data_IF_087294725542
#
_entry.id   IF_087294725542
#
_cell.length_a   1.000
_cell.length_b   1.000
_cell.length_c   1.000
_cell.angle_alpha   90.00
_cell.angle_beta   90.00
_cell.angle_gamma   90.00
#
_symmetry.space_group_name_H-M   'P 1'
#
loop_
_entity.id
_entity.type
_entity.pdbx_description
1 polymer ?
#
# COMPACT_ATOMS: atom_id res chain seq x y z
N UNK A 1 54.88 -38.32 -46.40
CA UNK A 1 53.60 -38.97 -45.64
C UNK A 1 52.58 -37.95 -45.41
N UNK A 2 51.57 -38.37 -45.97
CA UNK A 2 50.46 -37.22 -45.89
C UNK A 2 49.50 -37.72 -44.44
N UNK A 3 49.42 -36.99 -43.12
CA UNK A 3 48.32 -37.36 -42.40
C UNK A 3 47.14 -36.28 -42.72
N UNK A 4 45.61 -37.15 -43.12
CA UNK A 4 44.76 -36.18 -43.14
C UNK A 4 44.02 -36.25 -41.88
N UNK A 5 43.53 -35.08 -41.28
CA UNK A 5 43.31 -35.14 -40.07
C UNK A 5 41.39 -34.90 -40.15
N UNK A 6 41.11 -36.07 -39.70
CA UNK A 6 39.61 -36.12 -39.66
C UNK A 6 38.95 -35.22 -38.25
N UNK A 7 37.57 -34.21 -38.91
CA UNK A 7 37.23 -33.28 -38.33
C UNK A 7 36.03 -34.56 -37.20
N UNK A 8 36.07 -34.54 -35.77
CA UNK A 8 35.46 -34.75 -34.63
C UNK A 8 33.82 -34.21 -34.74
N UNK A 9 33.26 -34.85 -35.26
CA UNK A 9 31.91 -34.35 -35.20
C UNK A 9 31.24 -34.23 -33.72
N UNK A 10 31.25 -32.67 -33.60
CA UNK A 10 30.60 -32.12 -32.00
C UNK A 10 28.83 -32.88 -32.24
N UNK A 11 28.74 -33.78 -31.42
CA UNK A 11 27.34 -33.91 -31.08
C UNK A 11 25.99 -33.00 -30.40
N UNK A 12 25.44 -32.02 -31.07
CA UNK A 12 24.49 -31.43 -31.01
C UNK A 12 23.50 -32.37 -30.36
N UNK A 13 23.95 -31.54 -28.90
CA UNK A 13 22.48 -32.15 -27.67
C UNK A 13 20.91 -31.28 -28.28
N UNK A 14 20.63 -32.41 -28.69
CA UNK A 14 19.05 -32.50 -29.14
C UNK A 14 18.35 -32.15 -28.07
N UNK A 15 17.97 -30.70 -27.64
CA UNK A 15 17.01 -30.43 -27.04
C UNK A 15 15.73 -30.73 -27.69
N UNK A 16 14.44 -31.25 -26.90
CA UNK A 16 13.28 -31.51 -27.84
C UNK A 16 12.94 -30.11 -27.76
N UNK A 17 12.52 -29.58 -29.15
CA UNK A 17 12.31 -28.49 -29.52
C UNK A 17 10.64 -28.65 -30.59
N UNK A 18 10.07 -29.87 -30.33
CA UNK A 18 9.50 -30.55 -31.46
C UNK A 18 7.92 -29.75 -31.05
N UNK A 19 7.75 -28.74 -31.80
CA UNK A 19 6.20 -28.36 -32.06
C UNK A 19 6.61 -26.83 -31.84
N UNK A 20 6.90 -25.80 -31.42
CA UNK A 20 7.25 -24.69 -31.22
C UNK A 20 7.79 -24.17 -32.44
N UNK A 21 6.53 -23.51 -33.58
CA UNK A 21 7.23 -22.37 -34.63
C UNK A 21 8.19 -21.07 -34.00
N UNK A 22 9.83 -21.43 -34.98
CA UNK A 22 10.23 -20.32 -34.68
C UNK A 22 10.20 -18.99 -34.61
N UNK A 23 8.68 -18.88 -35.32
CA UNK A 23 8.13 -17.35 -35.58
C UNK A 23 7.20 -17.33 -34.17
N UNK A 24 7.02 -18.02 -33.72
CA UNK A 24 6.00 -17.84 -32.57
C UNK A 24 6.31 -16.58 -31.40
N UNK A 25 5.55 -15.98 -31.02
CA UNK A 25 6.04 -14.67 -30.10
C UNK A 25 6.47 -15.70 -28.23
N UNK A 26 7.46 -14.67 -28.16
CA UNK A 26 7.75 -15.20 -26.33
C UNK A 26 6.11 -15.03 -25.61
N UNK A 27 6.36 -16.18 -24.88
CA UNK A 27 5.22 -16.49 -24.32
C UNK A 27 5.23 -15.24 -22.69
N UNK A 28 3.85 -14.83 -21.76
CA UNK A 28 4.01 -14.16 -21.19
C UNK A 28 2.69 -14.58 -20.35
N UNK A 29 2.74 -13.52 -19.28
CA UNK A 29 1.02 -13.18 -18.62
C UNK A 29 0.62 -11.81 -18.77
N UNK A 30 -0.58 -11.98 -19.03
CA UNK A 30 -1.37 -10.66 -18.58
C UNK A 30 -2.45 -10.47 -17.36
N UNK A 31 -2.34 -9.91 -16.55
CA UNK A 31 -3.25 -9.59 -15.39
C UNK A 31 -4.54 -9.25 -15.67
N UNK A 32 -5.30 -10.07 -15.30
CA UNK A 32 -6.54 -10.22 -15.38
C UNK A 32 -7.32 -9.38 -14.13
N UNK A 33 -6.76 -9.42 -12.86
CA UNK A 33 -6.75 -9.04 -11.41
C UNK A 33 -5.95 -9.27 -10.17
N UNK A 34 -5.68 -7.93 -10.05
CA UNK A 34 -6.42 -6.58 -10.60
C UNK A 34 -5.96 -6.03 -12.20
N UNK A 35 -6.85 -5.64 -12.88
CA UNK A 35 -6.36 -5.27 -15.00
C UNK A 35 -5.57 -4.55 -14.20
N UNK A 36 -4.81 -4.86 -15.90
CA UNK A 36 -3.50 -4.31 -16.08
C UNK A 36 -3.61 -2.41 -16.30
N UNK A 37 -4.41 -2.51 -16.54
CA UNK A 37 -4.94 -1.38 -17.18
C UNK A 37 -5.67 -0.42 -15.76
N UNK A 38 -5.88 -0.55 -14.68
CA UNK A 38 -6.42 -0.29 -13.42
C UNK A 38 -5.66 0.74 -13.18
N UNK A 39 -6.27 1.75 -12.49
CA UNK A 39 -5.21 2.74 -10.96
C UNK A 39 -4.33 1.80 -10.49
N UNK A 40 -3.38 1.86 -9.74
CA UNK A 40 -2.65 1.39 -8.65
C UNK A 40 -3.64 0.66 -7.82
N UNK A 41 -3.87 -0.45 -7.80
CA UNK A 41 -4.25 -0.88 -6.57
C UNK A 41 -3.38 -1.10 -5.01
N UNK A 42 -4.64 -1.30 -3.72
CA UNK A 42 -3.97 -0.46 -2.56
C UNK A 42 -4.55 -1.45 -2.00
N UNK A 43 -3.98 -2.19 -0.69
CA UNK A 43 -4.34 -3.59 0.10
C UNK A 43 -4.01 -3.24 1.56
N UNK A 44 -4.84 -3.70 1.93
CA UNK A 44 -4.49 -3.37 3.68
C UNK A 44 -3.93 -4.42 4.00
N UNK A 45 -2.89 -4.29 5.52
CA UNK A 45 -2.58 -5.39 6.07
C UNK A 45 -3.16 -5.38 6.99
N UNK A 46 -4.32 -6.50 7.44
CA UNK A 46 -5.06 -6.47 8.18
C UNK A 46 -5.84 -7.91 7.98
N UNK A 47 -6.03 -8.66 9.13
CA UNK A 47 -6.75 -9.58 9.53
C UNK A 47 -7.75 -9.98 8.50
N UNK A 48 -7.82 -10.97 8.15
CA UNK A 48 -9.12 -11.13 6.41
C UNK A 48 -8.95 -10.70 5.46
N UNK A 49 -7.70 -9.96 4.95
CA UNK A 49 -7.53 -8.96 3.87
C UNK A 49 -6.52 -9.99 2.87
N UNK A 50 -7.00 -11.26 2.32
CA UNK A 50 -6.69 -11.53 1.23
C UNK A 50 -6.52 -11.42 -0.21
N UNK A 51 -4.94 -11.22 -0.71
CA UNK A 51 -5.02 -10.45 -1.84
C UNK A 51 -5.28 -11.22 -3.02
N UNK A 52 -5.83 -11.27 -4.08
CA UNK A 52 -5.98 -12.25 -5.11
C UNK A 52 -5.23 -11.51 -6.66
N UNK A 53 -3.97 -12.47 -6.88
CA UNK A 53 -3.33 -11.66 -8.36
C UNK A 53 -3.82 -12.88 -8.99
N UNK A 54 -4.57 -12.44 -10.23
CA UNK A 54 -5.25 -12.87 -11.79
C UNK A 54 -5.00 -12.97 -12.73
N UNK A 55 -4.37 -13.61 -13.60
CA UNK A 55 -3.97 -13.56 -15.09
C UNK A 55 -4.23 -14.81 -16.22
N UNK A 56 -3.91 -14.43 -17.41
CA UNK A 56 -4.00 -15.11 -18.65
C UNK A 56 -2.98 -15.46 -19.11
N UNK A 57 -2.63 -16.51 -19.39
CA UNK A 57 -1.50 -16.86 -20.33
C UNK A 57 -1.12 -16.22 -22.10
N UNK A 58 -0.54 -15.29 -22.48
CA UNK A 58 -0.06 -15.41 -23.95
C UNK A 58 0.75 -15.69 -24.46
N UNK A 59 0.82 -16.68 -25.76
CA UNK A 59 1.75 -17.33 -26.60
C UNK A 59 2.61 -18.44 -25.86
N UNK A 60 1.93 -18.91 -24.93
CA UNK A 60 2.43 -20.01 -23.95
C UNK A 60 2.24 -21.40 -25.07
N UNK A 61 3.70 -21.51 -25.54
CA UNK A 61 3.37 -23.06 -25.81
C UNK A 61 4.12 -23.98 -25.46
N UNK A 62 4.73 -23.60 -24.41
CA UNK A 62 5.73 -24.69 -23.50
C UNK A 62 5.17 -24.58 -22.02
N UNK A 63 4.36 -25.25 -21.57
CA UNK A 63 3.89 -24.85 -19.82
C UNK A 63 5.15 -24.86 -18.68
N UNK A 64 5.66 -23.86 -18.10
CA UNK A 64 6.50 -24.42 -17.19
C UNK A 64 6.12 -25.18 -16.18
N UNK A 65 7.10 -25.53 -15.42
CA UNK A 65 7.08 -26.87 -14.05
C UNK A 65 6.47 -26.02 -13.34
N UNK A 66 7.18 -24.57 -12.89
CA UNK A 66 6.39 -23.88 -12.02
C UNK A 66 6.66 -22.53 -12.35
N UNK A 67 6.10 -21.41 -11.20
CA UNK A 67 6.10 -20.12 -11.53
C UNK A 67 6.88 -19.59 -10.12
N UNK A 68 7.63 -18.29 -9.97
CA UNK A 68 7.72 -18.34 -9.02
C UNK A 68 7.25 -16.88 -8.99
N UNK A 69 6.72 -16.02 -7.85
CA UNK A 69 6.12 -15.03 -7.71
C UNK A 69 6.58 -14.21 -6.83
N UNK A 70 7.42 -12.94 -6.41
CA UNK A 70 7.72 -12.67 -5.54
C UNK A 70 7.64 -10.58 -5.44
N UNK A 71 6.96 -9.74 -4.91
CA UNK A 71 6.67 -8.70 -4.42
C UNK A 71 8.20 -8.01 -4.11
N UNK A 72 8.76 -7.09 -4.54
CA UNK A 72 9.90 -6.16 -4.68
C UNK A 72 9.35 -4.90 -4.14
N UNK A 73 10.00 -4.22 -2.58
CA UNK A 73 9.34 -3.22 -2.62
C UNK A 73 10.22 -2.11 -2.89
N UNK A 74 9.75 -0.69 -3.41
CA UNK A 74 10.46 0.05 -3.49
C UNK A 74 11.20 1.18 -2.82
N UNK A 75 10.30 1.04 -1.21
CA UNK A 75 10.86 1.48 -0.40
C UNK A 75 12.33 1.17 0.28
N UNK A 76 12.22 -0.34 0.40
CA UNK A 76 13.00 -1.44 1.17
C UNK A 76 14.37 -1.82 0.03
N UNK A 77 13.95 -2.00 -1.55
CA UNK A 77 14.60 -3.05 -2.03
C UNK A 77 14.66 -4.45 -1.83
N UNK A 78 13.66 -4.65 -0.66
CA UNK A 78 13.31 -6.44 -0.32
C UNK A 78 12.71 -6.87 -0.98
N UNK A 79 12.60 -8.23 -1.58
CA UNK A 79 11.76 -9.39 -2.37
C UNK A 79 10.91 -10.49 -1.27
N UNK A 80 9.86 -10.33 -1.15
CA UNK A 80 9.04 -10.86 -0.77
C UNK A 80 8.22 -11.76 -0.95
N UNK A 81 8.55 -13.63 -0.88
CA UNK A 81 7.20 -14.21 -1.48
C UNK A 81 5.69 -14.16 -1.62
N UNK A 82 5.39 -14.24 -2.73
CA UNK A 82 3.89 -14.06 -2.85
C UNK A 82 2.77 -15.46 -2.99
N UNK A 83 2.15 -15.59 -2.07
CA UNK A 83 1.54 -16.87 -2.62
C UNK A 83 1.58 -17.46 -1.36
N UNK A 84 0.99 -18.75 -1.37
CA UNK A 84 0.65 -19.19 -0.05
C UNK A 84 1.71 -20.43 0.79
N UNK A 85 2.78 -20.46 0.22
CA UNK A 85 4.60 -20.77 0.84
C UNK A 85 5.25 -19.62 0.46
N UNK A 86 6.18 -20.28 -0.62
CA UNK A 86 7.57 -19.80 -0.87
C UNK A 86 7.68 -19.19 -1.95
N UNK A 87 6.52 -18.12 -2.23
CA UNK A 87 6.32 -17.86 -3.79
C UNK A 87 6.38 -18.28 -4.81
N UNK A 88 6.39 -20.08 -4.86
CA UNK A 88 6.22 -20.84 -5.91
C UNK A 88 4.61 -21.28 -5.72
N UNK A 89 4.20 -21.77 -7.13
CA UNK A 89 2.90 -22.18 -7.64
C UNK A 89 3.37 -22.77 -8.54
N UNK A 90 2.05 -23.71 -9.15
CA UNK A 90 1.93 -24.15 -10.34
C UNK A 90 2.19 -23.85 -11.69
N UNK A 91 3.00 -24.26 -12.30
CA UNK A 91 3.32 -23.47 -14.08
C UNK A 91 2.23 -23.50 -14.61
N UNK A 92 0.90 -23.81 -14.09
CA UNK A 92 -0.89 -23.78 -15.23
C UNK A 92 -1.59 -22.89 -14.46
N UNK A 93 -0.96 -22.11 -13.26
CA UNK A 93 -1.66 -21.51 -12.46
C UNK A 93 -2.41 -19.98 -13.07
N UNK A 94 -3.77 -19.81 -13.33
CA UNK A 94 -4.08 -18.25 -13.56
C UNK A 94 -4.35 -17.96 -12.55
N UNK A 95 -3.84 -17.94 -11.24
CA UNK A 95 -4.27 -16.84 -9.65
C UNK A 95 -3.63 -17.76 -8.80
N UNK A 96 -3.52 -16.65 -7.70
CA UNK A 96 -2.65 -17.02 -6.84
C UNK A 96 -3.29 -15.89 -5.65
N UNK A 97 -3.55 -16.63 -4.45
CA UNK A 97 -4.14 -15.61 -3.21
C UNK A 97 -2.57 -15.41 -2.31
N UNK A 98 -2.70 -14.34 -1.63
CA UNK A 98 -1.62 -14.06 -0.61
C UNK A 98 -1.87 -13.28 0.61
N UNK A 99 -1.77 -13.64 1.39
CA UNK A 99 -2.07 -12.50 2.82
C UNK A 99 -1.15 -11.95 3.50
N UNK A 100 -0.99 -10.89 2.74
CA UNK A 100 0.08 -10.20 3.82
C UNK A 100 0.26 -9.98 5.16
N UNK A 101 -0.99 -10.10 5.78
CA UNK A 101 -0.76 -10.03 7.32
C UNK A 101 -0.47 -11.45 7.91
N UNK A 102 -0.48 -12.36 6.97
CA UNK A 102 -0.67 -13.74 7.89
C UNK A 102 1.10 -13.74 7.43
N UNK A 103 1.51 -13.27 6.16
CA UNK A 103 2.95 -13.08 6.63
C UNK A 103 4.06 -12.57 7.33
N UNK A 104 3.19 -11.50 7.59
CA UNK A 104 3.82 -10.21 8.82
C UNK A 104 3.24 -11.33 10.32
N UNK A 105 2.76 -12.10 10.44
CA UNK A 105 3.22 -13.20 11.76
C UNK A 105 4.14 -14.00 11.97
N UNK A 106 4.94 -14.58 10.60
CA UNK A 106 5.70 -15.55 10.85
C UNK A 106 7.34 -15.08 11.48
N UNK A 107 7.04 -16.14 12.49
CA UNK A 107 8.83 -15.43 13.56
C UNK A 107 9.38 -15.50 12.58
N UNK A 108 10.60 -14.67 12.60
CA UNK A 108 11.82 -14.37 12.16
C UNK A 108 11.73 -13.43 10.83
N UNK A 109 10.90 -13.35 10.07
CA UNK A 109 10.55 -12.38 8.52
C UNK A 109 10.29 -10.89 8.55
N UNK A 110 11.21 -10.65 7.78
CA UNK A 110 11.00 -9.26 7.32
C UNK A 110 9.97 -8.70 7.68
N UNK A 111 9.17 -8.06 8.22
CA UNK A 111 8.01 -7.66 8.48
C UNK A 111 7.50 -6.49 7.02
N UNK A 112 6.57 -6.98 6.19
CA UNK A 112 6.18 -5.88 4.89
C UNK A 112 5.91 -4.78 5.54
N UNK A 113 6.76 -3.25 4.20
CA UNK A 113 6.60 -2.01 4.58
C UNK A 113 5.34 -1.47 4.07
N UNK A 114 4.76 -0.36 4.78
CA UNK A 114 3.66 0.34 3.52
C UNK A 114 4.28 1.72 2.79
N UNK A 115 4.27 0.48 1.46
CA UNK A 115 5.14 1.11 0.30
C UNK A 115 4.42 0.58 -0.75
N UNK A 116 4.95 0.92 -2.00
CA UNK A 116 4.46 0.61 -3.72
C UNK A 116 5.67 -1.10 -3.48
N UNK A 117 5.02 -1.67 -4.28
CA UNK A 117 5.78 -2.84 -4.79
C UNK A 117 5.79 -3.35 -6.14
N UNK A 118 6.30 -3.89 -6.76
CA UNK A 118 6.49 -4.33 -8.09
C UNK A 118 6.29 -6.10 -7.63
N UNK A 119 5.26 -6.74 -8.62
CA UNK A 119 5.15 -8.12 -8.40
C UNK A 119 6.05 -8.54 -9.93
N UNK A 120 7.18 -9.37 -9.49
CA UNK A 120 8.14 -10.07 -10.68
C UNK A 120 7.62 -11.88 -10.43
N UNK A 121 7.35 -12.20 -12.16
CA UNK A 121 6.98 -13.17 -11.75
C UNK A 121 8.03 -13.87 -13.35
N UNK A 122 8.16 -15.09 -12.77
CA UNK A 122 9.77 -16.09 -13.51
C UNK A 122 9.36 -17.13 -13.64
N UNK A 123 9.33 -18.18 -14.72
CA UNK A 123 9.27 -19.81 -14.31
C UNK A 123 10.79 -20.08 -13.89
N UNK A 124 11.10 -21.52 -13.79
CA UNK A 124 12.20 -22.15 -13.13
C UNK A 124 13.52 -21.79 -13.77
N UNK A 125 14.01 -20.95 -15.10
CA UNK A 125 14.81 -20.96 -15.65
C UNK A 125 15.35 -19.22 -15.19
N UNK A 126 14.43 -18.70 -14.24
CA UNK A 126 14.62 -17.81 -13.09
C UNK A 126 14.46 -16.11 -14.02
N UNK A 127 14.95 -15.33 -13.43
CA UNK A 127 14.06 -13.54 -13.84
C UNK A 127 14.89 -12.86 -14.83
N UNK A 128 16.15 -13.98 -15.35
CA UNK A 128 16.94 -12.53 -16.02
C UNK A 128 16.81 -13.44 -17.12
N UNK A 129 16.33 -14.63 -17.70
CA UNK A 129 16.09 -14.96 -19.05
C UNK A 129 15.56 -14.09 -19.81
N UNK A 130 16.71 -14.12 -21.28
CA UNK A 130 15.72 -13.64 -22.45
C UNK A 130 14.69 -14.34 -23.26
N UNK A 131 14.02 -13.50 -23.63
CA UNK A 131 12.72 -14.00 -24.31
C UNK A 131 13.12 -14.54 -25.28
N UNK A 132 12.61 -16.38 -25.24
CA UNK A 132 12.32 -17.31 -26.33
C UNK A 132 11.09 -17.36 -26.79
N UNK A 133 10.95 -17.78 -28.29
CA UNK A 133 9.74 -17.92 -28.97
C UNK A 133 8.71 -19.33 -28.05
N UNK A 134 7.90 -18.88 -27.47
CA UNK A 134 7.06 -20.18 -27.04
C UNK A 134 7.63 -20.70 -25.52
N UNK A 135 7.88 -19.87 -24.80
CA UNK A 135 8.39 -20.20 -23.60
C UNK A 135 8.13 -18.67 -22.82
N UNK A 136 7.53 -19.05 -21.14
CA UNK A 136 7.39 -17.90 -20.43
C UNK A 136 8.41 -16.78 -20.39
N UNK A 137 8.14 -15.76 -20.62
CA UNK A 137 9.18 -14.26 -20.41
C UNK A 137 8.89 -13.61 -18.96
N UNK A 138 9.92 -13.72 -18.24
CA UNK A 138 9.81 -12.53 -17.23
C UNK A 138 8.93 -11.91 -16.81
N UNK A 139 8.02 -11.45 -16.04
CA UNK A 139 6.47 -10.41 -16.05
C UNK A 139 7.57 -9.30 -14.53
N UNK A 140 6.99 -8.09 -15.05
CA UNK A 140 7.11 -7.05 -13.58
C UNK A 140 6.65 -6.03 -14.23
N UNK A 141 5.09 -6.33 -14.92
CA UNK A 141 4.13 -5.28 -15.11
C UNK A 141 3.18 -4.08 -13.92
N UNK A 142 2.84 -5.46 -13.15
CA UNK A 142 1.99 -5.72 -11.93
C UNK A 142 2.42 -4.73 -11.01
N UNK A 143 2.14 -3.40 -10.41
CA UNK A 143 2.52 -2.69 -9.29
C UNK A 143 1.37 -2.46 -8.47
N UNK A 144 1.42 -2.74 -7.02
CA UNK A 144 0.49 -2.45 -6.01
C UNK A 144 0.94 -1.77 -4.69
N UNK A 145 0.46 -1.59 -3.72
CA UNK A 145 0.73 -0.46 -2.70
C UNK A 145 -0.29 -1.46 -1.52
N UNK A 146 0.51 -0.77 -0.66
CA UNK A 146 0.00 -1.76 0.46
C UNK A 146 -0.13 -0.65 2.11
N UNK A 147 -0.37 -0.52 2.55
CA UNK A 147 -0.61 -0.03 3.91
C UNK A 147 -1.45 -0.55 5.00
N UNK A 148 -1.13 0.33 6.39
CA UNK A 148 -1.53 -0.58 7.46
C UNK A 148 -2.66 0.42 7.68
N UNK A 149 -3.85 0.03 8.54
CA UNK A 149 -4.91 0.57 9.21
C UNK A 149 -4.54 1.75 10.21
N UNK A 150 -4.93 2.59 10.21
CA UNK A 150 -4.67 3.42 11.72
C UNK A 150 -5.86 2.85 12.56
N UNK A 151 -5.40 2.68 13.93
CA UNK A 151 -6.35 2.48 14.90
C UNK A 151 -7.55 3.93 14.83
N UNK A 152 -8.91 3.07 15.07
CA UNK A 152 -9.70 4.14 15.08
C UNK A 152 -9.76 5.01 16.54
N UNK A 153 -9.41 6.57 16.83
CA UNK A 153 -9.87 6.64 18.08
C UNK A 153 -11.21 7.65 17.96
N UNK A 154 -12.33 7.49 18.98
CA UNK A 154 -13.34 7.41 19.25
C UNK A 154 -13.17 9.20 19.44
N UNK A 155 -14.28 10.13 18.46
CA UNK A 155 -14.07 11.70 19.41
C UNK A 155 -14.30 11.52 20.56
N UNK A 156 -14.99 11.08 21.14
CA UNK A 156 -14.79 10.79 23.09
C UNK A 156 -13.73 11.15 23.44
N UNK A 157 -13.08 10.34 22.83
CA UNK A 157 -11.23 9.66 23.74
C UNK A 157 -10.71 10.93 23.09
N UNK A 158 -10.92 11.89 21.94
CA UNK A 158 -9.92 12.72 21.55
C UNK A 158 -10.13 14.38 21.09
N UNK A 159 -11.48 14.34 21.06
CA UNK A 159 -11.71 15.79 20.73
C UNK A 159 -12.48 16.93 22.01
N UNK A 160 -12.28 16.99 22.69
CA UNK A 160 -13.12 18.11 23.54
C UNK A 160 -13.09 19.48 23.07
N UNK A 161 -14.49 19.57 22.52
CA UNK A 161 -14.31 21.07 22.28
C UNK A 161 -15.03 22.09 23.18
N UNK A 162 -13.50 22.39 23.93
CA UNK A 162 -13.53 23.34 25.12
C UNK A 162 -14.58 24.88 24.97
N UNK A 163 -15.39 25.16 23.38
CA UNK A 163 -15.93 26.10 22.92
C UNK A 163 -17.34 26.16 22.88
N UNK A 164 -17.44 24.50 23.17
CA UNK A 164 -19.08 24.19 22.23
C UNK A 164 -20.43 23.96 23.88
N UNK A 165 -19.28 23.96 24.48
CA UNK A 165 -20.12 24.07 26.46
C UNK A 165 -20.54 25.68 26.45
N UNK A 166 -21.91 26.22 25.91
CA UNK A 166 -22.29 27.49 25.97
C UNK A 166 -22.47 28.10 27.29
N UNK A 167 -21.91 27.68 28.16
CA UNK A 167 -21.96 28.43 29.67
C UNK A 167 -20.94 28.87 30.00
N UNK A 168 -19.32 28.78 29.27
CA UNK A 168 -18.31 29.70 29.76
C UNK A 168 -17.93 30.82 28.36
N UNK A 169 -18.54 31.03 27.56
CA UNK A 169 -19.10 32.12 26.80
C UNK A 169 -18.98 33.31 27.10
N UNK A 170 -19.12 33.62 28.16
CA UNK A 170 -19.00 34.89 29.37
C UNK A 170 -17.98 34.79 29.60
N UNK A 171 -16.54 34.40 29.58
CA UNK A 171 -15.86 34.71 30.29
C UNK A 171 -14.12 34.57 29.12
N UNK A 172 -14.52 34.06 28.12
CA UNK A 172 -13.75 34.10 26.80
C UNK A 172 -13.40 35.20 25.79
N UNK A 173 -14.59 35.66 25.84
CA UNK A 173 -15.13 37.10 24.73
C UNK A 173 -14.57 38.33 25.46
N UNK A 174 -13.67 38.88 25.00
CA UNK A 174 -13.49 40.11 25.19
C UNK A 174 -14.88 40.60 25.20
N UNK A 175 -15.85 41.34 24.47
CA UNK A 175 -17.18 41.39 24.38
C UNK A 175 -18.09 41.27 25.95
N UNK A 176 -18.01 40.05 26.28
CA UNK A 176 -18.67 39.91 27.94
C UNK A 176 -17.74 40.77 29.28
N UNK A 177 -16.37 40.91 29.15
CA UNK A 177 -15.69 41.28 30.26
C UNK A 177 -15.67 42.95 30.09
N UNK A 178 -15.99 43.23 28.93
CA UNK A 178 -16.27 44.70 28.56
C UNK A 178 -17.53 45.50 28.76
N UNK A 179 -18.60 43.93 29.35
CA UNK A 179 -19.80 44.65 29.60
C UNK A 179 -20.03 44.47 31.15
N UNK A 180 -18.84 43.81 31.79
CA UNK A 180 -19.15 43.46 32.98
C UNK A 180 -18.68 44.26 34.08
N UNK A 181 -17.28 44.93 33.16
CA UNK A 181 -16.78 45.77 33.36
C UNK A 181 -17.50 47.58 33.59
N UNK A 182 -18.04 47.87 32.49
CA UNK A 182 -18.83 48.62 32.02
C UNK A 182 -20.42 48.86 33.52
N UNK A 183 -21.07 48.01 33.62
CA UNK A 183 -21.82 48.00 34.28
C UNK A 183 -21.67 47.89 36.09
N UNK A 184 -20.43 47.10 36.30
CA UNK A 184 -19.75 47.38 37.85
C UNK A 184 -19.54 48.98 37.87
N UNK A 185 -18.81 49.96 36.53
CA UNK A 185 -18.44 51.29 37.06
C UNK A 185 -19.76 51.78 37.20
N UNK A 186 -20.63 51.43 36.53
CA UNK A 186 -22.22 52.45 36.50
C UNK A 186 -22.40 52.17 37.67
N UNK A 187 -23.14 51.12 38.69
CA UNK A 187 -22.83 51.17 39.98
C UNK A 187 -22.09 51.57 40.84
N UNK A 188 -21.32 51.60 40.40
CA UNK A 188 -20.26 52.45 41.60
C UNK A 188 -19.94 53.28 41.64
N UNK A 189 -20.10 54.55 40.35
CA UNK A 189 -20.57 55.75 40.47
C UNK A 189 -21.82 56.05 40.49
N UNK A 190 -23.15 55.41 40.23
CA UNK A 190 -24.44 55.83 41.04
C UNK A 190 -24.29 55.63 42.11
N UNK A 191 -23.66 54.63 42.97
CA UNK A 191 -23.57 54.45 44.01
C UNK A 191 -22.94 55.59 44.82
N UNK A 192 -22.09 56.10 44.47
CA UNK A 192 -20.83 57.26 45.15
C UNK A 192 -21.99 58.59 44.78
N UNK A 193 -22.44 58.89 43.79
CA UNK A 193 -23.68 60.01 43.74
C UNK A 193 -24.71 60.32 44.98
N UNK A 194 -24.99 59.17 44.61
CA UNK A 194 -26.40 59.03 45.64
C UNK A 194 -25.77 59.09 46.76
N UNK A 195 -24.68 58.71 47.22
CA UNK A 195 -23.73 58.52 48.78
C UNK A 195 -23.66 60.55 48.96
N UNK A 196 -22.52 60.67 47.82
CA UNK A 196 -23.02 62.28 47.77
C UNK A 196 -23.56 63.50 47.87
N UNK A 197 -24.76 63.08 47.06
CA UNK A 197 -26.21 63.78 46.92
C UNK A 197 -27.08 64.14 48.01
N UNK A 198 -26.70 63.45 48.88
CA UNK A 198 -27.68 63.26 50.08
C UNK A 198 -27.16 64.21 51.31
N UNK A 199 -25.99 65.14 51.27
CA UNK A 199 -25.01 65.25 52.03
C UNK A 199 -25.18 67.02 51.56
N UNK A 200 -26.04 67.39 50.62
CA UNK A 200 -25.62 68.80 50.01
C UNK A 200 -26.18 70.06 49.94
N UNK A 201 -27.71 69.44 50.90
CA UNK A 201 -28.69 70.89 50.92
C UNK A 201 -29.03 71.19 52.37
N UNK A 202 -27.93 71.75 53.31
CA UNK A 202 -28.15 72.38 54.17
C UNK A 202 -27.34 73.67 54.33
N UNK A 203 -28.28 74.80 54.21
CA UNK A 203 -27.42 76.20 54.48
C UNK A 203 -26.15 76.83 53.85
N UNK A 204 -26.52 77.71 53.00
CA UNK A 204 -27.30 79.12 53.24
C UNK A 204 -28.41 79.83 52.06
#
# INVERSE_FOLDING_TARGET
MSTTLSPTRASSTSSTSTGIPQTAAAGGLSFTQPPNTAAPSFYKIAPDNVITFGWNFTSLYSTPTHLTMSAVCSANGNTYPVGPTNGIIDGNARSVTWNPYDYNQIPGVTPLAEASYTLHVWDERGPNVGAQPGLFSPNAQMTFALYKPQSYTPIADGWSCTACSGALGLASNPLSLGLLATTVVMVVSGWHLLRNGFGGQRER
#
